data_IF_541276128859
#
_entry.id   IF_541276128859
#
_cell.length_a   1.000
_cell.length_b   1.000
_cell.length_c   1.000
_cell.angle_alpha   90.00
_cell.angle_beta   90.00
_cell.angle_gamma   90.00
#
_symmetry.space_group_name_H-M   'P 1'
#
loop_
_entity.id
_entity.type
_entity.pdbx_description
1 polymer ?
#
# COMPACT_ATOMS: atom_id res chain seq x y z
N UNK A 1 10.95 -43.75 50.94
CA UNK A 1 9.27 -44.40 51.49
C UNK A 1 9.50 -43.63 52.92
N UNK A 2 8.29 -42.64 52.57
CA UNK A 2 7.43 -42.15 54.26
C UNK A 2 6.99 -41.02 53.51
N UNK A 3 5.96 -41.23 52.94
CA UNK A 3 5.10 -40.94 53.82
C UNK A 3 4.44 -39.37 53.84
N UNK A 4 3.44 -38.63 52.81
CA UNK A 4 3.08 -37.75 52.87
C UNK A 4 1.46 -38.13 52.04
N UNK A 5 0.33 -38.28 52.97
CA UNK A 5 -0.67 -37.81 53.30
C UNK A 5 -1.23 -37.48 51.86
N UNK A 6 -2.45 -38.37 51.17
CA UNK A 6 -3.62 -39.12 51.77
C UNK A 6 -4.45 -37.89 52.54
N UNK A 7 -5.46 -36.94 51.36
CA UNK A 7 -6.49 -36.36 51.34
C UNK A 7 -7.12 -36.48 50.37
N UNK A 8 -9.20 -36.56 50.13
CA UNK A 8 -9.41 -36.64 49.25
C UNK A 8 -9.96 -37.45 48.23
N UNK A 9 -10.47 -39.00 48.72
CA UNK A 9 -11.71 -39.24 48.26
C UNK A 9 -12.83 -38.35 48.66
N UNK A 10 -13.71 -37.86 47.41
CA UNK A 10 -15.19 -37.58 47.32
C UNK A 10 -15.63 -36.79 45.85
N UNK A 11 -16.24 -37.92 44.96
CA UNK A 11 -17.06 -38.43 44.35
C UNK A 11 -16.57 -37.10 42.77
N UNK A 12 -17.76 -37.30 41.91
CA UNK A 12 -16.92 -37.37 40.48
C UNK A 12 -18.35 -37.22 39.47
N UNK A 13 -17.78 -35.61 38.82
CA UNK A 13 -19.22 -35.29 37.88
C UNK A 13 -18.38 -34.38 36.58
N UNK A 14 -18.48 -34.53 35.51
CA UNK A 14 -18.37 -33.85 34.05
C UNK A 14 -17.62 -34.41 33.74
N UNK A 15 -17.30 -35.42 33.11
CA UNK A 15 -17.18 -35.63 31.29
C UNK A 15 -16.84 -34.49 30.54
N UNK A 16 -15.57 -34.40 30.10
CA UNK A 16 -15.21 -33.45 29.24
C UNK A 16 -16.06 -33.33 27.92
N UNK A 17 -16.69 -31.90 28.15
CA UNK A 17 -17.00 -31.39 26.77
C UNK A 17 -16.51 -31.37 25.85
N UNK A 18 -15.80 -32.06 24.68
CA UNK A 18 -14.99 -32.07 23.88
C UNK A 18 -15.96 -30.71 22.50
N UNK A 19 -15.11 -29.44 22.24
CA UNK A 19 -16.34 -28.77 21.49
C UNK A 19 -15.26 -29.34 20.01
N UNK A 20 -16.60 -29.69 18.98
CA UNK A 20 -17.13 -29.87 17.64
C UNK A 20 -15.82 -28.86 16.82
N UNK A 21 -14.62 -29.19 16.21
CA UNK A 21 -14.28 -28.29 15.00
C UNK A 21 -15.52 -28.41 14.41
N UNK A 22 -15.96 -27.20 14.63
CA UNK A 22 -16.81 -26.50 12.94
C UNK A 22 -15.97 -26.08 11.94
N UNK A 23 -15.99 -26.35 10.56
CA UNK A 23 -15.05 -26.47 9.73
C UNK A 23 -15.80 -25.03 8.80
N UNK A 24 -15.45 -23.72 9.49
CA UNK A 24 -16.16 -22.07 9.00
C UNK A 24 -14.82 -22.12 8.62
N UNK A 25 -14.21 -22.26 7.26
CA UNK A 25 -14.06 -21.65 6.20
C UNK A 25 -12.69 -20.50 6.73
N UNK A 26 -11.33 -20.77 7.27
CA UNK A 26 -10.30 -20.51 7.56
C UNK A 26 -9.63 -20.20 6.58
N UNK A 27 -10.17 -19.06 5.76
CA UNK A 27 -9.51 -18.26 4.62
C UNK A 27 -8.29 -16.62 5.61
N UNK A 28 -7.19 -17.30 5.89
CA UNK A 28 -6.27 -16.63 6.39
C UNK A 28 -5.57 -16.01 5.24
N UNK A 29 -4.64 -15.13 5.11
CA UNK A 29 -4.01 -14.42 3.72
C UNK A 29 -2.94 -15.41 3.73
N UNK A 30 -2.74 -16.44 2.68
CA UNK A 30 -2.12 -16.95 2.71
C UNK A 30 -1.77 -16.83 1.61
N UNK A 31 -0.08 -16.13 0.84
CA UNK A 31 0.78 -16.09 -0.14
C UNK A 31 -0.06 -17.41 -1.18
N UNK A 32 -1.02 -17.38 -1.94
CA UNK A 32 -1.27 -18.22 -3.09
C UNK A 32 -0.70 -18.12 -3.73
N UNK A 33 0.60 -18.50 -4.42
CA UNK A 33 1.31 -18.62 -5.39
C UNK A 33 0.82 -18.65 -6.57
N UNK A 34 0.72 -17.82 -7.49
CA UNK A 34 0.51 -17.68 -8.64
C UNK A 34 -1.00 -17.53 -9.09
N UNK A 35 -1.84 -16.38 -8.57
CA UNK A 35 -3.34 -16.06 -9.26
C UNK A 35 -2.79 -16.37 -11.03
N UNK A 36 -3.35 -17.49 -11.27
CA UNK A 36 -3.38 -17.75 -12.98
C UNK A 36 -3.53 -16.28 -13.05
N UNK A 37 -3.08 -15.85 -14.33
CA UNK A 37 -2.92 -15.11 -15.60
C UNK A 37 -4.38 -15.68 -16.27
N UNK A 38 -5.82 -15.51 -15.44
CA UNK A 38 -6.78 -15.29 -17.09
C UNK A 38 -6.11 -14.16 -17.17
N UNK A 39 -5.94 -14.08 -18.59
CA UNK A 39 -5.67 -13.32 -19.58
C UNK A 39 -7.47 -13.34 -19.84
N UNK A 40 -8.53 -12.98 -19.34
CA UNK A 40 -10.00 -12.94 -19.74
C UNK A 40 -10.04 -12.30 -21.08
N UNK A 41 -9.69 -12.30 -22.23
CA UNK A 41 -10.19 -11.76 -23.42
C UNK A 41 -11.20 -11.50 -23.25
N UNK A 42 -11.88 -9.87 -22.78
CA UNK A 42 -12.70 -9.37 -23.15
C UNK A 42 -14.35 -9.86 -23.29
N UNK A 43 -14.50 -10.22 -22.64
CA UNK A 43 -16.17 -11.55 -22.29
C UNK A 43 -16.50 -11.58 -21.03
N UNK A 44 -16.19 -10.59 -20.50
CA UNK A 44 -16.83 -10.25 -18.40
C UNK A 44 -17.36 -9.09 -19.07
N UNK A 45 -18.36 -8.92 -18.68
CA UNK A 45 -19.69 -7.24 -18.47
C UNK A 45 -19.71 -6.64 -17.25
N UNK A 46 -18.31 -6.89 -16.77
CA UNK A 46 -18.14 -6.04 -15.58
C UNK A 46 -18.43 -4.64 -15.87
N UNK A 47 -19.18 -3.90 -14.62
CA UNK A 47 -19.18 -2.33 -14.71
C UNK A 47 -17.78 -1.65 -14.55
N UNK A 48 -17.11 -0.84 -14.48
CA UNK A 48 -16.29 -0.13 -14.42
C UNK A 48 -16.46 1.44 -14.04
N UNK A 49 -16.24 1.97 -12.55
CA UNK A 49 -15.95 3.43 -12.74
C UNK A 49 -14.63 4.05 -12.47
N UNK A 50 -14.34 4.73 -12.79
CA UNK A 50 -12.85 5.26 -12.84
C UNK A 50 -13.35 6.47 -11.77
N UNK A 51 -12.30 6.90 -11.12
CA UNK A 51 -12.03 7.70 -9.59
C UNK A 51 -10.94 8.11 -9.78
N UNK A 52 -9.66 8.13 -10.31
CA UNK A 52 -8.87 8.94 -10.90
C UNK A 52 -7.98 8.63 -12.15
N UNK A 53 -8.10 10.10 -12.67
CA UNK A 53 -7.45 9.74 -14.33
C UNK A 53 -6.41 10.68 -14.40
N UNK A 54 -5.17 9.53 -14.18
CA UNK A 54 -3.80 9.44 -14.63
C UNK A 54 -3.64 10.05 -15.50
N UNK A 55 -4.47 10.16 -16.88
CA UNK A 55 -3.89 11.02 -18.16
C UNK A 55 -4.19 12.59 -18.27
N UNK A 56 -4.34 12.91 -16.86
CA UNK A 56 -4.93 14.45 -16.87
C UNK A 56 -3.91 14.34 -15.20
N UNK A 57 -3.04 16.10 -15.26
CA UNK A 57 -2.10 16.49 -14.50
C UNK A 57 -2.96 16.43 -12.80
N UNK A 58 -4.01 17.06 -12.98
CA UNK A 58 -4.89 17.17 -11.48
C UNK A 58 -4.88 16.24 -10.58
N UNK A 59 -4.72 14.98 -11.46
CA UNK A 59 -4.91 13.59 -10.78
C UNK A 59 -3.52 13.60 -9.92
N UNK A 60 -2.51 14.05 -10.03
CA UNK A 60 -1.30 14.13 -9.13
C UNK A 60 -1.37 15.40 -8.11
N UNK A 61 -1.99 16.37 -7.70
CA UNK A 61 -2.33 16.99 -7.08
C UNK A 61 -3.02 16.53 -5.69
N UNK A 62 -3.34 15.74 -5.61
CA UNK A 62 -4.24 14.86 -4.94
C UNK A 62 -3.48 13.56 -4.26
N UNK A 63 -1.91 13.69 -4.97
CA UNK A 63 -1.24 12.60 -4.44
C UNK A 63 0.05 12.50 -3.90
N UNK A 64 0.42 12.00 -2.87
CA UNK A 64 1.34 12.37 -1.95
C UNK A 64 2.49 11.09 -2.09
N UNK A 65 3.79 11.49 -2.25
CA UNK A 65 4.84 10.52 -2.13
C UNK A 65 5.05 9.74 -0.68
N UNK A 66 5.25 8.60 -1.20
CA UNK A 66 5.18 7.54 0.26
C UNK A 66 6.38 6.37 -0.49
N UNK A 67 7.33 7.16 0.20
CA UNK A 67 8.42 6.04 0.16
C UNK A 67 9.29 6.08 1.56
N UNK A 68 10.19 5.07 1.65
CA UNK A 68 10.80 4.46 3.10
C UNK A 68 12.05 5.68 3.86
N UNK A 69 12.08 6.89 3.47
CA UNK A 69 12.92 8.10 3.53
C UNK A 69 12.70 8.12 5.83
N UNK A 70 11.53 8.48 5.46
CA UNK A 70 10.60 8.54 7.57
C UNK A 70 11.41 7.25 8.17
N UNK A 71 11.54 6.09 7.44
CA UNK A 71 12.18 4.71 8.32
C UNK A 71 13.24 4.53 7.86
N UNK A 72 14.21 5.85 7.30
CA UNK A 72 15.53 5.98 7.51
C UNK A 72 15.83 5.10 6.00
N UNK A 73 15.44 4.75 5.34
CA UNK A 73 15.63 4.77 3.84
C UNK A 73 16.25 5.58 2.75
N UNK A 74 16.66 5.03 2.04
CA UNK A 74 17.20 5.98 1.02
C UNK A 74 16.62 5.66 -0.51
N UNK A 75 15.26 5.32 -0.43
CA UNK A 75 14.51 5.31 -1.80
C UNK A 75 14.08 6.07 -2.06
N UNK A 76 14.04 6.78 -3.45
CA UNK A 76 13.03 7.42 -4.13
C UNK A 76 12.07 7.28 -5.29
N UNK A 77 11.03 7.72 -5.42
CA UNK A 77 9.62 8.14 -6.57
C UNK A 77 9.20 8.95 -6.44
N UNK A 78 8.70 9.36 -7.42
CA UNK A 78 7.74 10.48 -8.01
C UNK A 78 6.70 10.22 -8.79
N UNK A 79 5.90 11.19 -9.13
CA UNK A 79 4.83 10.74 -10.27
C UNK A 79 5.23 12.17 -11.04
N UNK A 80 5.18 11.80 -12.06
CA UNK A 80 5.54 12.95 -13.23
C UNK A 80 4.29 12.74 -14.39
N UNK A 81 3.33 13.73 -15.01
CA UNK A 81 2.52 13.47 -16.05
C UNK A 81 3.40 13.45 -17.41
N UNK A 82 2.48 12.54 -18.29
CA UNK A 82 3.41 12.74 -19.65
C UNK A 82 2.26 13.16 -20.57
N UNK A 83 2.67 14.19 -21.58
CA UNK A 83 1.65 14.75 -22.50
C UNK A 83 1.26 13.67 -23.11
N UNK A 84 1.74 12.42 -23.36
CA UNK A 84 0.91 11.41 -24.20
C UNK A 84 -0.22 11.02 -23.12
N UNK A 85 -0.75 11.16 -22.65
CA UNK A 85 -1.65 10.87 -22.02
C UNK A 85 -1.59 9.83 -20.92
N UNK A 86 -0.66 9.31 -19.95
CA UNK A 86 -0.59 8.93 -18.81
C UNK A 86 0.48 9.37 -17.83
N UNK A 87 0.42 9.12 -16.77
CA UNK A 87 1.43 9.38 -15.48
C UNK A 87 2.33 8.45 -15.56
N UNK A 88 3.91 9.01 -15.33
CA UNK A 88 4.64 7.52 -15.01
C UNK A 88 4.97 7.72 -13.17
N UNK A 89 4.72 6.96 -12.57
CA UNK A 89 5.60 6.67 -11.51
C UNK A 89 6.60 5.67 -11.49
N UNK A 90 7.59 6.44 -11.03
CA UNK A 90 9.36 6.28 -11.31
C UNK A 90 9.87 6.38 -10.09
N UNK A 91 11.22 5.92 -10.45
CA UNK A 91 12.35 6.36 -8.83
C UNK A 91 13.34 5.19 -9.64
N UNK A 92 13.79 4.97 -8.36
CA UNK A 92 15.19 3.88 -8.23
C UNK A 92 15.24 3.62 -6.30
N UNK A 93 14.50 2.16 -6.54
CA UNK A 93 14.07 1.56 -4.89
C UNK A 93 15.71 1.38 -4.31
N UNK A 94 16.52 1.21 -3.12
CA UNK A 94 17.25 0.74 -2.91
C UNK A 94 17.01 -0.07 -1.30
N UNK A 95 17.91 -1.23 -0.68
CA UNK A 95 17.54 -2.04 0.02
C UNK A 95 17.97 -1.12 1.31
N UNK A 96 19.14 -0.16 1.30
CA UNK A 96 19.99 0.31 2.88
C UNK A 96 18.64 0.91 3.35
N UNK A 97 18.38 0.85 4.90
CA UNK A 97 17.64 1.25 5.69
C UNK A 97 16.17 1.64 5.42
N UNK A 98 15.80 0.61 4.23
CA UNK A 98 14.36 0.51 3.75
C UNK A 98 14.40 -0.40 2.52
N UNK A 99 13.58 -0.53 1.64
CA UNK A 99 12.93 -1.40 0.38
C UNK A 99 12.06 -1.36 -0.15
N UNK A 100 11.31 0.06 -0.09
CA UNK A 100 9.96 0.75 -0.64
C UNK A 100 9.95 2.03 -1.29
N UNK A 101 9.20 1.79 -2.81
CA UNK A 101 9.03 3.44 -3.04
C UNK A 101 7.21 3.19 -3.34
N UNK A 102 6.57 4.49 -3.22
CA UNK A 102 5.26 4.25 -3.06
C UNK A 102 4.49 5.59 -3.60
N UNK A 103 3.50 5.78 -3.85
CA UNK A 103 2.39 7.06 -3.61
C UNK A 103 0.77 6.74 -2.72
N UNK A 104 0.32 7.81 -2.44
CA UNK A 104 -1.14 7.20 -1.66
C UNK A 104 -1.19 8.90 -2.44
N UNK A 105 -3.33 8.62 -2.09
CA UNK A 105 -3.90 9.63 -1.97
C UNK A 105 -3.69 10.11 -1.33
N UNK A 106 -4.23 11.76 -1.23
CA UNK A 106 -4.39 12.96 0.30
C UNK A 106 -5.86 12.09 0.80
N UNK A 107 -6.20 12.13 2.05
CA UNK A 107 -7.60 11.42 2.18
C UNK A 107 -8.66 12.56 1.84
N UNK A 108 -9.67 11.73 1.63
CA UNK A 108 -11.20 11.90 1.03
C UNK A 108 -11.13 12.63 2.23
N UNK A 109 -11.52 14.04 1.70
CA UNK A 109 -12.61 14.87 3.21
C UNK A 109 -14.40 14.27 3.43
N UNK A 110 -14.49 13.44 1.59
CA UNK A 110 -15.76 12.74 1.88
C UNK A 110 -15.57 11.21 1.51
N UNK A 111 -15.61 9.98 2.19
CA UNK A 111 -15.39 8.48 2.09
C UNK A 111 -15.95 8.87 0.66
N UNK A 112 -15.02 8.11 -0.46
CA UNK A 112 -15.63 7.49 -1.48
C UNK A 112 -16.71 6.21 -1.68
N UNK A 113 -17.47 6.01 -1.65
CA UNK A 113 -18.58 4.88 -1.62
C UNK A 113 -18.19 3.75 -2.58
N UNK A 114 -18.48 2.71 -1.70
CA UNK A 114 -17.58 1.66 -2.66
C UNK A 114 -18.31 0.54 -2.22
N UNK A 115 -19.71 0.71 -1.30
CA UNK A 115 -20.34 -0.88 -0.78
C UNK A 115 -20.91 -1.81 -2.14
N UNK A 116 -21.27 -0.95 -3.06
CA UNK A 116 -21.43 -2.02 -4.30
C UNK A 116 -20.90 -1.84 -5.36
N UNK A 117 -19.34 -2.30 -4.97
CA UNK A 117 -18.57 -2.73 -6.10
C UNK A 117 -17.64 -3.94 -5.29
N UNK A 118 -17.25 -4.64 -6.56
CA UNK A 118 -16.40 -5.51 -6.02
C UNK A 118 -15.07 -5.80 -5.65
N UNK A 119 -14.36 -4.64 -6.16
CA UNK A 119 -12.87 -4.58 -5.92
C UNK A 119 -12.43 -2.84 -6.49
N UNK A 120 -11.48 -3.08 -6.61
CA UNK A 120 -10.67 -1.67 -7.29
C UNK A 120 -9.85 -2.23 -8.73
N UNK A 121 -9.87 -1.38 -9.76
CA UNK A 121 -9.04 -1.56 -10.87
C UNK A 121 -7.72 -0.72 -10.96
N UNK A 122 -6.65 -1.38 -11.94
CA UNK A 122 -6.26 0.00 -12.03
C UNK A 122 -5.89 -0.38 -13.66
N UNK A 123 -5.83 0.47 -14.58
CA UNK A 123 -5.24 0.46 -15.74
C UNK A 123 -3.80 1.22 -15.72
N UNK A 124 -2.89 0.30 -16.47
CA UNK A 124 -1.25 0.18 -16.30
C UNK A 124 -0.49 -0.42 -17.32
N UNK A 125 0.78 -0.04 -17.12
CA UNK A 125 1.85 -0.77 -17.73
C UNK A 125 3.39 -1.01 -16.88
N UNK A 126 4.17 -2.02 -16.72
CA UNK A 126 5.69 -1.77 -16.82
C UNK A 126 6.19 -0.96 -17.61
N UNK A 127 7.13 0.04 -17.54
CA UNK A 127 7.64 0.36 -18.84
C UNK A 127 9.38 0.24 -18.42
N UNK A 128 9.87 -0.35 -17.08
CA UNK A 128 10.84 -0.58 -16.97
C UNK A 128 11.44 -1.95 -16.49
N UNK A 129 9.97 -2.64 -16.56
CA UNK A 129 10.66 -3.65 -15.59
C UNK A 129 10.19 -5.21 -16.63
N UNK A 130 10.92 -6.54 -16.44
CA UNK A 130 10.63 -7.45 -17.54
C UNK A 130 10.71 -8.81 -16.60
N UNK A 131 10.84 -8.11 -15.36
CA UNK A 131 11.01 -9.07 -14.20
C UNK A 131 9.98 -8.88 -12.71
N UNK A 132 8.85 -8.39 -13.19
CA UNK A 132 7.93 -7.89 -11.74
C UNK A 132 7.63 -8.76 -10.88
N UNK A 133 7.94 -10.07 -10.54
CA UNK A 133 8.19 -10.92 -9.77
C UNK A 133 9.17 -10.79 -8.90
N UNK A 134 10.16 -10.35 -9.39
CA UNK A 134 11.17 -9.47 -8.35
C UNK A 134 11.04 -8.20 -7.61
N UNK A 135 9.49 -8.53 -7.51
CA UNK A 135 9.14 -6.92 -6.41
C UNK A 135 7.84 -7.12 -6.25
N UNK A 136 7.59 -6.93 -4.75
CA UNK A 136 6.38 -6.67 -4.42
C UNK A 136 5.70 -5.90 -4.82
N UNK A 137 4.14 -5.44 -5.42
CA UNK A 137 3.51 -4.84 -5.65
C UNK A 137 2.48 -4.93 -4.72
N UNK A 138 2.05 -3.65 -4.03
CA UNK A 138 0.76 -3.51 -3.16
C UNK A 138 0.18 -2.28 -3.59
N UNK A 139 -0.85 -2.45 -3.48
CA UNK A 139 -2.54 -1.84 -3.21
C UNK A 139 -3.06 -1.52 -1.95
N UNK A 140 -3.11 -0.56 -1.90
CA UNK A 140 -3.83 0.07 -0.57
C UNK A 140 -4.45 0.64 -0.09
N UNK A 141 -5.34 0.97 0.61
CA UNK A 141 -6.96 1.52 1.00
C UNK A 141 -6.86 1.75 2.40
N UNK A 142 -7.34 2.75 2.88
CA UNK A 142 -8.02 3.26 4.19
C UNK A 142 -9.50 3.12 4.41
N UNK A 143 -10.33 2.74 5.77
CA UNK A 143 -11.83 2.83 6.07
C UNK A 143 -11.93 3.98 6.85
N UNK A 144 -10.84 4.60 7.22
CA UNK A 144 -11.09 5.91 8.01
C UNK A 144 -9.73 7.05 7.79
N UNK A 145 -10.02 8.20 7.96
CA UNK A 145 -9.70 9.65 7.42
C UNK A 145 -8.34 9.86 8.23
N UNK A 146 -7.94 9.01 9.21
CA UNK A 146 -6.39 9.11 9.93
C UNK A 146 -5.21 8.68 8.89
N UNK A 147 -4.41 9.29 9.46
CA UNK A 147 -3.06 8.16 9.39
C UNK A 147 -2.34 6.99 10.31
N UNK A 148 -3.25 6.50 10.63
CA UNK A 148 -2.88 5.47 11.72
C UNK A 148 -2.23 4.23 11.22
N UNK A 149 -1.34 3.40 12.15
CA UNK A 149 -0.26 2.89 11.93
C UNK A 149 -1.14 1.60 11.04
N UNK A 150 -2.27 1.29 11.16
CA UNK A 150 -2.68 0.14 10.29
C UNK A 150 -3.39 0.77 8.80
N UNK A 151 -2.96 -0.18 8.21
CA UNK A 151 -3.90 -0.09 7.18
C UNK A 151 -4.27 -1.21 5.98
N UNK A 152 -5.17 -1.21 5.41
CA UNK A 152 -5.18 -2.06 4.21
C UNK A 152 -4.75 -2.49 3.27
N UNK A 153 -3.49 -3.83 2.79
CA UNK A 153 -2.87 -3.75 1.56
C UNK A 153 -3.50 -4.91 0.92
N UNK A 154 -3.33 -5.17 -0.32
CA UNK A 154 -3.67 -6.23 -1.16
C UNK A 154 -2.47 -6.76 -2.49
N UNK A 155 -2.12 -7.68 -2.68
CA UNK A 155 -0.80 -7.91 -3.64
C UNK A 155 -1.20 -7.59 -4.97
N UNK A 156 -0.81 -7.29 -6.00
CA UNK A 156 -1.43 -7.24 -7.28
C UNK A 156 0.04 -7.25 -8.31
N UNK A 157 -0.39 -7.73 -9.65
CA UNK A 157 1.01 -7.87 -11.02
C UNK A 157 0.32 -7.33 -11.91
N UNK A 158 1.16 -6.40 -12.52
CA UNK A 158 0.80 -6.24 -14.33
C UNK A 158 1.51 -7.51 -14.84
N UNK A 159 1.01 -7.95 -16.01
CA UNK A 159 1.78 -8.78 -17.22
C UNK A 159 2.97 -8.18 -17.89
N UNK A 160 3.70 -9.15 -18.20
CA UNK A 160 5.12 -8.96 -18.43
C UNK A 160 5.11 -8.53 -20.18
N UNK A 161 4.31 -7.44 -20.43
CA UNK A 161 4.28 -7.12 -21.61
C UNK A 161 4.35 -5.27 -21.15
N UNK A 162 5.36 -4.79 -22.10
CA UNK A 162 5.66 -3.29 -21.74
C UNK A 162 4.97 -1.97 -23.13
N UNK A 163 4.48 -2.80 -23.78
CA UNK A 163 3.87 -2.19 -25.41
C UNK A 163 2.53 -2.27 -24.51
N UNK A 164 1.58 -3.32 -23.85
CA UNK A 164 0.12 -3.29 -23.80
C UNK A 164 -0.52 -2.44 -22.84
N UNK A 165 -1.44 -1.44 -23.04
CA UNK A 165 -1.93 -1.43 -21.64
C UNK A 165 -2.76 -2.34 -20.90
N UNK A 166 -2.72 -2.64 -19.54
CA UNK A 166 -3.18 -3.94 -19.22
C UNK A 166 -4.39 -3.20 -17.82
N UNK A 167 -5.56 -3.76 -17.91
CA UNK A 167 -6.85 -3.80 -16.89
C UNK A 167 -5.95 -5.25 -15.93
N UNK A 168 -5.99 -4.28 -14.67
CA UNK A 168 -5.84 -5.57 -13.35
C UNK A 168 -7.03 -5.14 -12.53
N UNK A 169 -7.93 -6.19 -11.77
CA UNK A 169 -8.61 -6.14 -11.05
C UNK A 169 -7.94 -6.37 -9.56
N UNK A 170 -8.45 -5.64 -8.32
CA UNK A 170 -7.91 -5.89 -7.09
C UNK A 170 -9.39 -6.17 -5.93
N UNK A 171 -9.65 -7.52 -6.17
CA UNK A 171 -10.69 -7.44 -5.38
C UNK A 171 -10.62 -7.65 -3.85
N UNK A 172 -11.71 -6.74 -2.92
CA UNK A 172 -11.77 -6.42 -1.98
C UNK A 172 -11.40 -7.18 -1.07
N UNK A 173 -11.98 -8.59 -1.44
CA UNK A 173 -11.60 -9.80 -0.27
C UNK A 173 -10.05 -10.08 -0.44
N UNK A 174 -9.02 -9.61 -1.21
CA UNK A 174 -7.78 -9.78 -1.52
C UNK A 174 -6.62 -9.01 -0.23
N UNK A 175 -7.60 -8.05 0.56
CA UNK A 175 -6.75 -6.94 1.26
C UNK A 175 -7.04 -7.54 2.45
N UNK A 176 -5.56 -7.33 3.27
CA UNK A 176 -5.52 -7.49 4.40
C UNK A 176 -5.08 -6.60 5.12
N UNK A 177 -5.58 -6.52 6.47
CA UNK A 177 -5.29 -5.07 7.72
C UNK A 177 -3.77 -5.65 8.06
N UNK A 178 -3.06 -4.99 7.66
CA UNK A 178 -1.18 -4.73 7.64
C UNK A 178 -0.97 -3.55 8.47
N UNK A 179 0.36 -3.75 9.57
CA UNK A 179 1.44 -2.72 10.13
C UNK A 179 2.71 -2.21 9.64
N UNK A 180 2.90 -1.28 8.38
CA UNK A 180 4.06 -1.73 7.92
C UNK A 180 4.13 -3.19 6.58
N UNK A 181 5.13 -4.29 7.24
CA UNK A 181 5.01 -5.07 6.12
C UNK A 181 4.28 -6.30 6.74
N UNK A 182 4.31 -6.43 7.83
CA UNK A 182 3.53 -7.45 8.59
C UNK A 182 1.86 -7.00 8.45
N UNK A 183 1.30 -8.19 8.30
CA UNK A 183 0.25 -8.88 8.21
C UNK A 183 -0.36 -8.18 9.62
N UNK A 184 -1.28 -8.23 10.22
CA UNK A 184 -2.26 -8.39 12.04
C UNK A 184 -2.52 -9.38 11.91
N UNK A 185 -2.60 -10.22 12.49
CA UNK A 185 -2.83 -11.65 12.83
C UNK A 185 -4.62 -11.10 13.70
N UNK A 186 -5.16 -12.02 12.87
CA UNK A 186 -6.56 -12.00 12.96
C UNK A 186 -7.51 -10.49 13.12
N UNK A 187 -6.43 -9.95 11.53
CA UNK A 187 -7.22 -8.08 11.34
C UNK A 187 -8.63 -9.12 10.76
N UNK A 188 -9.58 -7.31 11.22
CA UNK A 188 -10.90 -7.61 10.60
C UNK A 188 -10.50 -7.51 9.14
N UNK A 189 -11.26 -7.85 8.02
CA UNK A 189 -11.51 -7.72 6.60
C UNK A 189 -12.23 -6.63 6.58
N UNK A 190 -11.97 -6.09 5.01
CA UNK A 190 -12.00 -4.65 5.04
C UNK A 190 -13.08 -4.72 4.80
N UNK A 191 -13.78 -3.41 6.02
CA UNK A 191 -15.16 -3.20 5.59
C UNK A 191 -15.64 -2.09 4.98
N UNK A 192 -16.25 -2.47 3.67
CA UNK A 192 -16.56 -0.93 2.54
C UNK A 192 -17.93 -0.61 2.90
N UNK A 193 -18.49 -0.64 4.00
CA UNK A 193 -19.60 -0.08 4.57
C UNK A 193 -20.10 1.36 4.42
N UNK A 194 -18.62 1.77 5.41
CA UNK A 194 -17.92 3.13 6.20
C UNK A 194 -17.46 3.70 4.93
N UNK A 195 -17.46 3.07 3.06
CA UNK A 195 -16.54 3.48 2.17
C UNK A 195 -14.98 3.76 2.74
N UNK A 196 -14.21 4.58 1.41
CA UNK A 196 -12.81 4.47 1.89
C UNK A 196 -12.11 5.67 1.47
N UNK A 197 -11.30 6.08 2.26
CA UNK A 197 -10.92 7.66 2.53
C UNK A 197 -8.91 7.66 2.13
N UNK A 198 -8.64 6.27 1.40
CA UNK A 198 -7.06 7.24 0.70
C UNK A 198 -7.39 5.49 -0.33
N UNK A 199 -6.54 5.54 -1.44
CA UNK A 199 -5.90 5.04 -2.37
C UNK A 199 -4.27 5.11 -2.43
N UNK A 200 -3.71 4.12 -2.73
CA UNK A 200 -1.99 4.05 -2.79
C UNK A 200 -1.76 2.99 -3.39
N UNK A 201 0.05 2.79 -3.98
CA UNK A 201 0.83 1.92 -4.49
C UNK A 201 1.84 1.77 -3.74
N UNK A 202 2.50 0.65 -3.91
CA UNK A 202 3.81 0.40 -3.22
C UNK A 202 4.46 -0.48 -4.18
N UNK A 203 5.67 -0.41 -4.25
CA UNK A 203 6.55 -1.64 -4.79
C UNK A 203 7.63 -1.80 -3.52
N UNK A 204 7.72 -2.71 -3.27
CA UNK A 204 8.59 -3.68 -1.82
C UNK A 204 9.62 -4.39 -2.16
N UNK A 205 10.40 -4.95 -1.50
CA UNK A 205 11.35 -6.30 -0.98
C UNK A 205 10.33 -6.70 0.04
N UNK A 206 9.32 -6.40 0.87
CA UNK A 206 8.95 -6.90 1.92
C UNK A 206 7.67 -8.22 0.99
N UNK A 207 7.69 -9.26 1.18
CA UNK A 207 6.61 -10.02 1.11
C UNK A 207 5.59 -10.06 2.26
N UNK A 208 4.30 -10.11 1.83
CA UNK A 208 3.30 -10.39 2.98
C UNK A 208 3.67 -11.29 3.59
N UNK A 209 3.23 -11.44 5.09
CA UNK A 209 3.32 -12.48 6.29
C UNK A 209 3.70 -11.56 7.35
N UNK A 210 3.15 -12.38 8.47
CA UNK A 210 3.37 -12.19 9.97
C UNK A 210 4.53 -11.46 10.68
N UNK A 211 5.46 -11.91 10.01
CA UNK A 211 6.95 -11.55 10.18
C UNK A 211 7.62 -10.46 8.76
N UNK A 212 8.51 -9.63 9.20
CA UNK A 212 8.90 -9.42 8.32
C UNK A 212 9.89 -10.17 7.65
N UNK A 213 9.24 -10.61 6.50
CA UNK A 213 10.28 -10.94 5.47
C UNK A 213 10.44 -10.50 4.61
N UNK A 214 11.72 -10.45 3.47
CA UNK A 214 12.34 -9.88 2.18
C UNK A 214 12.19 -10.95 1.10
N UNK A 215 11.41 -10.55 0.12
CA UNK A 215 11.99 -11.36 -1.08
C UNK A 215 13.14 -11.85 -1.89
N UNK A 216 13.71 -12.89 -1.77
CA UNK A 216 14.66 -13.42 -1.63
C UNK A 216 15.69 -13.31 -3.22
N UNK A 217 15.44 -12.99 -3.83
CA UNK A 217 15.64 -12.51 -5.13
C UNK A 217 15.45 -11.11 -5.19
N UNK A 218 14.75 -9.92 -4.49
CA UNK A 218 14.62 -8.60 -4.67
C UNK A 218 15.59 -7.93 -5.55
N UNK A 219 14.46 -7.48 -6.79
CA UNK A 219 15.51 -6.32 -7.81
C UNK A 219 15.59 -4.99 -7.35
N UNK A 220 16.27 -4.78 -6.85
CA UNK A 220 16.86 -2.73 -6.39
C UNK A 220 16.87 -2.37 -7.95
N UNK A 221 16.70 -0.79 -7.45
CA UNK A 221 17.03 -0.07 -8.43
C UNK A 221 15.96 0.72 -9.40
N UNK A 222 16.11 0.54 -10.68
CA UNK A 222 15.49 1.38 -11.52
C UNK A 222 13.90 0.80 -11.65
N UNK A 223 12.86 1.76 -11.69
CA UNK A 223 11.56 0.99 -11.83
C UNK A 223 10.86 2.41 -12.53
N UNK A 224 9.73 2.12 -13.46
CA UNK A 224 8.79 2.90 -13.99
C UNK A 224 7.65 2.36 -14.10
N UNK A 225 6.08 2.44 -13.64
CA UNK A 225 4.66 1.71 -14.26
C UNK A 225 4.20 3.50 -14.25
N UNK A 226 3.66 2.63 -15.98
CA UNK A 226 2.87 3.62 -16.50
C UNK A 226 1.43 3.75 -15.84
N UNK A 227 0.80 4.65 -15.39
CA UNK A 227 -0.79 4.78 -14.86
C UNK A 227 -1.56 5.68 -15.94
N UNK A 228 -2.51 5.35 -16.22
CA UNK A 228 -4.07 6.11 -16.62
C UNK A 228 -4.97 5.77 -16.01
N UNK A 229 -5.19 5.07 -14.85
CA UNK A 229 -6.43 5.12 -14.22
C UNK A 229 -6.82 4.52 -13.35
N UNK A 230 -7.34 5.11 -11.90
CA UNK A 230 -7.71 3.60 -10.96
C UNK A 230 -8.82 3.75 -10.76
N UNK A 231 -9.98 2.71 -10.30
CA UNK A 231 -11.19 3.14 -10.26
C UNK A 231 -11.72 2.10 -9.24
N UNK A 232 -13.21 1.42 -9.70
CA UNK A 232 -13.95 0.63 -8.99
C UNK A 232 -14.30 -0.67 -10.38
N UNK A 233 -14.73 -1.64 -9.73
CA UNK A 233 -14.94 -2.62 -10.30
C UNK A 233 -16.05 -3.36 -9.67
N UNK A 234 -17.35 -3.51 -10.51
CA UNK A 234 -18.49 -4.54 -9.88
C UNK A 234 -18.24 -5.95 -11.21
N UNK A 235 -18.33 -6.96 -10.75
CA UNK A 235 -18.42 -8.08 -11.05
C UNK A 235 -20.08 -8.28 -11.14
N UNK A 236 -20.69 -8.29 -12.97
CA UNK A 236 -22.04 -8.70 -13.12
C UNK A 236 -22.32 -9.80 -12.92
N UNK A 237 -22.71 -10.64 -11.98
CA UNK A 237 -22.65 -11.72 -11.63
C UNK A 237 -23.83 -12.55 -12.45
N UNK A 238 -23.81 -12.88 -13.70
CA UNK A 238 -24.74 -13.78 -14.16
C UNK A 238 -25.70 -14.51 -13.13
N UNK A 239 -26.93 -13.16 -12.83
CA UNK A 239 -27.83 -13.82 -11.81
C UNK A 239 -29.19 -14.17 -13.27
N UNK A 240 -29.48 -15.16 -12.91
CA UNK A 240 -31.03 -15.67 -12.82
C UNK A 240 -31.30 -14.63 -12.05
N UNK A 241 -33.14 -14.91 -12.83
CA UNK A 241 -33.59 -13.72 -11.49
C UNK A 241 -34.25 -14.43 -10.64
N UNK A 242 -34.37 -13.87 -9.47
CA UNK A 242 -35.23 -13.30 -8.69
C UNK A 242 -34.66 -11.72 -8.06
N UNK A 243 -35.87 -10.88 -7.56
CA UNK A 243 -36.22 -9.80 -7.31
C UNK A 243 -35.56 -9.83 -5.70
N UNK A 244 -35.60 -8.59 -4.91
CA UNK A 244 -36.87 -7.70 -4.38
C UNK A 244 -36.24 -6.54 -3.54
N UNK A 245 -37.32 -5.74 -3.47
CA UNK A 245 -37.15 -4.18 -3.45
C UNK A 245 -37.24 -3.78 -1.93
N UNK A 246 -36.55 -2.32 -1.25
CA UNK A 246 -37.33 -1.76 -0.58
C UNK A 246 -36.14 -0.39 -0.48
N UNK A 247 -37.26 0.66 -0.22
CA UNK A 247 -37.13 2.16 -0.07
C UNK A 247 -36.32 2.89 0.62
N UNK A 248 -35.87 3.95 0.45
CA UNK A 248 -34.72 5.08 0.65
C UNK A 248 -35.92 5.29 1.89
N UNK A 249 -35.18 6.09 3.23
CA UNK A 249 -35.50 6.82 4.45
C UNK A 249 -34.63 8.15 4.61
N UNK A 250 -35.27 9.22 4.76
CA UNK A 250 -35.09 10.58 4.60
C UNK A 250 -34.18 10.88 6.25
N UNK A 251 -33.45 12.27 5.60
CA UNK A 251 -32.44 13.00 6.82
C UNK A 251 -32.62 13.86 7.60
N UNK A 252 -32.17 14.19 9.11
CA UNK A 252 -32.14 15.25 9.95
C UNK A 252 -31.53 16.38 9.90
N UNK A 253 -31.97 17.68 10.67
CA UNK A 253 -31.12 19.40 9.81
C UNK A 253 -29.97 19.17 10.86
N UNK A 254 -29.68 20.59 10.07
CA UNK A 254 -28.15 21.22 10.77
C UNK A 254 -27.60 21.61 11.73
N UNK A 255 -28.90 21.94 12.93
CA UNK A 255 -28.78 22.45 14.04
C UNK A 255 -28.17 21.98 15.27
N UNK A 256 -28.19 20.80 15.42
CA UNK A 256 -27.69 19.61 16.19
C UNK A 256 -25.77 19.41 16.20
N UNK A 257 -25.32 19.67 14.95
CA UNK A 257 -24.13 19.50 14.06
C UNK A 257 -23.00 20.54 15.06
N UNK A 258 -23.52 21.65 15.78
CA UNK A 258 -22.11 23.03 16.14
C UNK A 258 -21.72 22.64 17.40
N UNK A 259 -22.50 22.10 18.16
CA UNK A 259 -21.84 21.85 19.39
C UNK A 259 -20.78 21.21 20.03
N UNK A 260 -20.37 20.51 19.24
CA UNK A 260 -19.09 18.84 19.56
C UNK A 260 -17.73 19.25 18.90
N UNK A 261 -16.90 20.14 19.11
CA UNK A 261 -15.50 20.37 18.67
C UNK A 261 -15.08 20.65 20.14
N UNK A 262 -13.51 19.97 20.51
CA UNK A 262 -12.73 20.57 21.36
C UNK A 262 -11.52 21.45 20.74
N UNK A 263 -10.52 22.64 21.77
CA UNK A 263 -9.92 23.60 21.21
C UNK A 263 -8.37 23.45 21.37
N UNK A 264 -8.57 21.82 21.96
CA UNK A 264 -6.76 21.99 22.41
C UNK A 264 -5.73 21.37 20.93
N UNK A 265 -6.07 21.25 19.75
CA UNK A 265 -5.71 20.66 18.81
C UNK A 265 -5.07 21.91 18.14
N UNK A 266 -5.38 23.08 18.43
CA UNK A 266 -4.72 24.59 17.48
C UNK A 266 -3.37 24.99 18.28
N UNK A 267 -2.45 24.50 18.76
CA UNK A 267 -0.92 24.71 19.50
C UNK A 267 -0.17 24.30 18.94
N UNK A 268 0.11 22.91 18.34
CA UNK A 268 1.40 21.88 18.17
C UNK A 268 1.76 21.85 16.75
N UNK A 269 1.63 22.33 15.54
CA UNK A 269 1.63 22.55 14.18
C UNK A 269 2.92 23.11 14.00
N UNK A 270 3.67 24.35 14.34
CA UNK A 270 4.64 24.64 13.88
C UNK A 270 6.22 24.36 14.41
N UNK A 271 6.49 23.71 15.57
CA UNK A 271 7.60 22.71 15.96
C UNK A 271 8.44 21.63 15.28
N UNK A 272 7.43 21.17 14.79
CA UNK A 272 8.25 20.02 13.76
C UNK A 272 8.45 20.31 12.39
N UNK A 273 8.49 21.23 11.97
CA UNK A 273 9.76 21.57 10.84
C UNK A 273 10.60 21.76 10.98
N UNK A 274 10.84 21.99 12.09
CA UNK A 274 12.72 22.69 12.27
C UNK A 274 13.51 21.65 12.23
N UNK A 275 13.34 20.32 12.83
CA UNK A 275 14.49 19.05 12.96
C UNK A 275 14.41 18.00 11.72
N UNK A 276 14.31 18.51 11.28
CA UNK A 276 14.22 17.09 9.65
C UNK A 276 14.19 17.74 8.26
N UNK A 277 15.95 17.85 8.06
CA UNK A 277 16.09 18.71 6.96
C UNK A 277 16.63 16.88 6.23
N UNK A 278 15.90 16.86 5.12
CA UNK A 278 16.59 15.60 4.49
C UNK A 278 17.87 15.79 3.68
N UNK A 279 17.95 16.87 3.26
CA UNK A 279 19.82 17.19 2.50
C UNK A 279 20.96 16.51 3.68
N UNK A 280 20.81 16.76 5.11
CA UNK A 280 21.84 16.34 5.82
C UNK A 280 21.81 14.63 5.86
N UNK A 281 20.86 14.33 5.41
CA UNK A 281 20.93 12.65 5.40
C UNK A 281 21.42 11.77 4.20
N UNK A 282 20.94 12.49 2.90
CA UNK A 282 21.64 12.07 1.80
C UNK A 282 23.23 12.05 1.94
N UNK A 283 23.70 13.51 2.55
CA UNK A 283 25.17 13.75 2.26
C UNK A 283 25.71 12.46 3.25
N UNK A 284 25.49 12.14 4.35
CA UNK A 284 25.98 10.92 5.54
C UNK A 284 26.11 9.53 4.74
N UNK A 285 24.51 9.57 4.02
CA UNK A 285 25.01 8.18 3.04
C UNK A 285 25.85 7.81 1.93
N UNK A 286 26.38 9.02 1.03
CA UNK A 286 27.07 9.21 0.06
C UNK A 286 28.27 8.42 0.46
N UNK A 287 28.28 9.57 1.83
CA UNK A 287 30.15 9.85 2.73
C UNK A 287 29.99 8.08 2.93
N UNK A 288 29.17 7.01 3.59
CA UNK A 288 29.35 6.26 4.23
C UNK A 288 29.97 5.31 2.96
N UNK A 289 29.33 4.95 2.20
CA UNK A 289 29.53 4.32 0.91
C UNK A 289 30.72 4.01 0.00
N UNK A 290 31.44 6.24 -0.01
CA UNK A 290 32.75 5.84 -0.43
C UNK A 290 33.64 5.97 0.89
N UNK A 291 33.44 5.41 1.60
CA UNK A 291 34.10 4.93 2.52
C UNK A 291 33.81 3.87 3.03
N UNK A 292 33.05 2.68 2.82
CA UNK A 292 33.23 1.24 3.11
C UNK A 292 33.10 0.56 1.93
N UNK A 293 32.53 0.91 0.37
CA UNK A 293 33.04 0.55 -0.37
C UNK A 293 33.74 0.69 -1.45
N UNK A 294 34.25 2.21 -1.61
CA UNK A 294 35.39 2.68 -1.94
C UNK A 294 36.97 2.59 -1.49
N UNK A 295 37.19 2.34 0.16
CA UNK A 295 38.42 2.37 0.76
C UNK A 295 38.45 4.11 0.93
N UNK A 296 38.32 4.77 0.26
CA UNK A 296 38.50 6.75 0.16
C UNK A 296 38.74 6.59 1.73
N UNK A 297 39.29 7.64 2.00
CA UNK A 297 39.23 8.27 3.43
C UNK A 297 38.32 9.43 3.97
N UNK A 298 37.97 9.94 4.85
CA UNK A 298 37.02 10.74 4.88
C UNK A 298 37.20 12.30 4.31
N UNK A 299 38.48 12.60 3.85
CA UNK A 299 39.23 14.20 3.44
C UNK A 299 38.81 13.69 1.95
N UNK A 300 39.15 12.61 0.83
CA UNK A 300 39.39 12.62 0.10
C UNK A 300 37.77 12.22 -0.70
N UNK A 301 36.80 11.83 0.22
CA UNK A 301 35.25 11.62 0.33
C UNK A 301 35.04 13.06 0.04
N UNK A 302 35.33 13.64 0.92
CA UNK A 302 34.44 15.34 0.78
C UNK A 302 34.92 16.04 -0.24
N UNK A 303 36.34 15.97 -0.59
CA UNK A 303 36.98 16.15 -1.74
C UNK A 303 36.28 15.95 -3.15
N UNK A 304 35.95 14.79 -3.41
CA UNK A 304 35.23 13.92 -4.24
C UNK A 304 33.64 14.87 -5.08
N UNK A 305 33.30 14.93 -3.28
CA UNK A 305 31.63 15.95 -3.31
C UNK A 305 32.32 17.08 -4.09
N UNK A 306 33.11 17.58 -3.52
CA UNK A 306 33.16 19.31 -4.06
C UNK A 306 33.38 19.10 -5.29
N UNK A 307 34.67 17.90 -5.89
CA UNK A 307 35.06 18.24 -7.27
C UNK A 307 33.84 17.88 -8.21
N UNK A 308 32.55 17.03 -7.62
CA UNK A 308 31.26 17.28 -8.49
C UNK A 308 30.23 17.73 -8.76
N UNK A 309 30.48 18.95 -7.15
CA UNK A 309 29.25 20.06 -7.34
C UNK A 309 29.46 21.33 -8.62
N UNK A 310 30.24 21.19 -9.24
CA UNK A 310 30.70 22.19 -10.17
C UNK A 310 30.10 21.61 -11.55
N UNK A 311 29.72 20.32 -11.79
CA UNK A 311 30.09 19.42 -13.07
C UNK A 311 28.15 18.91 -12.93
N UNK A 312 27.66 19.18 -12.01
CA UNK A 312 26.36 18.79 -11.97
C UNK A 312 25.10 19.64 -12.17
N UNK A 313 25.85 20.98 -11.55
CA UNK A 313 25.06 21.98 -12.47
C UNK A 313 25.22 22.83 -13.49
N UNK A 314 26.11 22.13 -14.12
CA UNK A 314 26.18 22.08 -15.72
C UNK A 314 25.67 21.52 -16.36
N UNK A 315 24.86 20.38 -16.15
CA UNK A 315 24.05 19.05 -16.97
C UNK A 315 22.92 19.52 -16.85
N UNK A 316 21.87 20.54 -16.43
CA UNK A 316 20.89 20.93 -15.57
C UNK A 316 20.17 22.15 -16.39
N UNK A 317 20.63 22.75 -17.34
CA UNK A 317 20.02 23.54 -18.52
C UNK A 317 20.50 22.71 -19.90
N UNK A 318 19.77 22.88 -20.90
CA UNK A 318 18.45 23.03 -20.89
C UNK A 318 17.52 21.85 -20.97
#
# INVERSE_FOLDING_TARGET
MKLLLLLLILCPAVTAWIPRKDPTREKGCTYLQSSSLETNHLLGTDSYTPVFHFSRPEALEMMGRLDDAIMGGISTSSLAFSSDGFTRWGGVCRTDGGGFCGFRSNPFRQPLQVADADGFYLIGRLASDLEPERRVWKFSTRTKPDRGEVVYQAPFSFPKNQSAWHRVNIPFDDFCLVRGPRIVPNGPLLNTTGGIYQVGMTMSKFVFGTNTTELTDFRDGFFEVQLKEIGLYKRQQQLSKNELIIKSPQVLSESEFKKQQPLILKLMVPLFRLLFSESSRRRKSAMRHLRERRGLSRGRAIWLGYAIEPKALALSDP
#
